data_IF_618566135429
#
_entry.id   IF_618566135429
#
_cell.length_a   1.000
_cell.length_b   1.000
_cell.length_c   1.000
_cell.angle_alpha   90.00
_cell.angle_beta   90.00
_cell.angle_gamma   90.00
#
_symmetry.space_group_name_H-M   'P 1'
#
loop_
_entity.id
_entity.type
_entity.pdbx_description
1 polymer ?
#
# COMPACT_ATOMS: atom_id res chain seq x y z
N UNK A 1 47.26 11.46 -26.58
CA UNK A 1 46.56 12.19 -26.24
C UNK A 1 47.26 13.77 -25.87
N UNK A 2 47.08 14.28 -27.19
CA UNK A 2 47.98 15.62 -27.55
C UNK A 2 47.31 16.98 -26.08
N UNK A 3 45.72 16.71 -25.81
CA UNK A 3 45.88 17.87 -24.28
C UNK A 3 46.27 17.39 -22.96
N UNK A 4 46.49 17.90 -22.12
CA UNK A 4 46.88 17.48 -20.44
C UNK A 4 46.24 17.47 -20.15
N UNK A 5 45.89 15.69 -19.55
CA UNK A 5 45.07 15.33 -18.27
C UNK A 5 44.92 16.14 -17.42
N UNK A 6 45.67 17.16 -16.35
CA UNK A 6 45.38 17.88 -15.39
C UNK A 6 44.42 19.11 -16.13
N UNK A 7 44.54 20.02 -17.24
CA UNK A 7 43.78 20.72 -18.43
C UNK A 7 41.98 20.09 -17.98
N UNK A 8 41.80 19.03 -18.20
CA UNK A 8 40.49 18.00 -18.73
C UNK A 8 40.31 18.11 -17.24
N UNK A 9 41.00 17.62 -16.31
CA UNK A 9 39.91 17.40 -15.07
C UNK A 9 39.48 18.69 -14.32
N UNK A 10 40.44 19.60 -14.57
CA UNK A 10 39.68 21.15 -14.32
C UNK A 10 38.44 21.14 -15.00
N UNK A 11 38.69 21.19 -15.91
CA UNK A 11 37.31 21.37 -16.92
C UNK A 11 36.08 20.24 -16.82
N UNK A 12 36.78 19.25 -16.20
CA UNK A 12 35.30 18.16 -15.54
C UNK A 12 34.84 18.62 -14.61
N UNK A 13 35.88 18.94 -13.27
CA UNK A 13 35.27 20.15 -12.47
C UNK A 13 34.45 21.10 -12.10
N UNK A 14 34.76 22.31 -13.28
CA UNK A 14 34.04 23.49 -13.40
C UNK A 14 32.84 23.27 -14.23
N UNK A 15 32.62 22.15 -14.77
CA UNK A 15 31.13 21.65 -15.73
C UNK A 15 30.95 20.99 -14.28
N UNK A 16 31.10 20.25 -13.75
CA UNK A 16 30.40 19.36 -12.67
C UNK A 16 29.94 20.61 -11.45
N UNK A 17 30.47 21.94 -10.96
CA UNK A 17 30.27 22.76 -10.20
C UNK A 17 29.10 23.52 -11.08
N UNK A 18 29.00 23.69 -12.24
CA UNK A 18 27.71 24.74 -13.43
C UNK A 18 26.37 24.10 -13.20
N UNK A 19 26.61 22.28 -13.23
CA UNK A 19 25.61 21.97 -12.97
C UNK A 19 25.09 21.07 -12.06
N UNK A 20 25.73 21.54 -10.86
CA UNK A 20 25.24 20.88 -9.58
C UNK A 20 25.44 19.21 -9.91
N UNK A 21 26.39 18.68 -10.12
CA UNK A 21 26.99 17.72 -10.80
C UNK A 21 27.96 16.75 -9.36
N UNK A 22 28.38 15.58 -8.86
CA UNK A 22 29.15 15.45 -8.30
C UNK A 22 30.19 14.84 -9.08
N UNK A 23 31.55 15.66 -9.09
CA UNK A 23 32.45 15.36 -9.04
C UNK A 23 33.38 14.34 -8.86
N UNK A 24 33.84 13.04 -8.98
CA UNK A 24 34.66 11.85 -8.24
C UNK A 24 35.81 11.27 -8.96
N UNK A 25 37.03 11.84 -9.56
CA UNK A 25 38.16 11.71 -9.99
C UNK A 25 38.97 10.54 -9.23
N UNK A 26 38.11 10.00 -7.94
CA UNK A 26 39.26 8.94 -7.65
C UNK A 26 38.42 7.71 -7.66
N UNK A 27 37.24 7.23 -8.10
CA UNK A 27 36.14 6.69 -8.40
C UNK A 27 35.82 5.91 -7.04
N UNK A 28 35.77 6.53 -5.85
CA UNK A 28 35.54 6.13 -4.43
C UNK A 28 34.06 6.25 -4.59
N UNK A 29 33.23 4.79 -4.07
CA UNK A 29 32.28 4.09 -3.95
C UNK A 29 31.50 5.41 -2.56
N UNK A 30 30.71 6.59 -3.64
CA UNK A 30 30.00 7.62 -2.19
C UNK A 30 28.77 7.57 -1.62
N UNK A 31 27.90 6.02 -2.35
CA UNK A 31 26.63 6.15 -2.49
C UNK A 31 25.77 6.81 -2.89
N UNK A 32 26.05 7.89 -4.02
CA UNK A 32 25.29 8.72 -4.85
C UNK A 32 23.91 7.89 -5.95
N UNK A 33 24.14 6.66 -6.33
CA UNK A 33 23.40 5.65 -7.02
C UNK A 33 22.55 5.42 -6.42
N UNK A 34 22.44 5.25 -4.62
CA UNK A 34 21.43 5.26 -4.13
C UNK A 34 20.82 6.75 -3.96
N UNK A 35 21.45 7.47 -3.56
CA UNK A 35 20.16 8.74 -3.27
C UNK A 35 19.51 9.25 -4.64
N UNK A 36 20.75 8.95 -5.36
CA UNK A 36 19.56 9.73 -7.00
C UNK A 36 18.55 8.82 -7.14
N UNK A 37 18.02 7.51 -6.35
CA UNK A 37 16.99 6.85 -6.94
C UNK A 37 15.98 7.29 -6.39
N UNK A 38 14.66 7.54 -7.64
CA UNK A 38 13.57 8.04 -7.09
C UNK A 38 12.87 7.27 -6.66
N UNK A 39 11.91 8.24 -5.33
CA UNK A 39 11.38 7.25 -4.47
C UNK A 39 10.06 6.50 -5.41
N UNK A 40 9.70 5.24 -4.64
CA UNK A 40 8.51 4.55 -5.43
C UNK A 40 7.71 4.20 -4.39
N UNK A 41 7.44 4.36 -3.00
CA UNK A 41 6.33 4.71 -2.51
C UNK A 41 4.97 4.86 -2.69
N UNK A 42 4.67 6.08 -3.13
CA UNK A 42 3.54 6.49 -3.64
C UNK A 42 3.27 5.77 -4.76
N UNK A 43 3.82 5.10 -5.65
CA UNK A 43 3.46 4.02 -6.63
C UNK A 43 2.99 2.65 -5.74
N UNK A 44 3.72 2.15 -4.77
CA UNK A 44 3.54 0.82 -4.18
C UNK A 44 2.21 1.25 -3.51
N UNK A 45 2.09 2.22 -2.94
CA UNK A 45 1.08 2.69 -1.61
C UNK A 45 -0.38 2.62 -2.61
N UNK A 46 -0.54 2.97 -3.73
CA UNK A 46 -1.53 2.88 -5.04
C UNK A 46 -1.96 1.70 -5.70
N UNK A 47 -1.41 0.68 -5.03
CA UNK A 47 -1.50 -1.23 -5.43
C UNK A 47 -2.77 -1.05 -5.74
N UNK A 48 -3.80 -0.94 -4.42
CA UNK A 48 -5.02 -1.25 -4.77
C UNK A 48 -6.04 -0.23 -5.25
N UNK A 49 -5.29 0.90 -5.41
CA UNK A 49 -6.41 1.89 -5.55
C UNK A 49 -6.38 3.27 -4.41
N UNK A 50 -7.97 3.91 -4.46
CA UNK A 50 -8.26 4.59 -3.30
C UNK A 50 -9.15 4.06 -2.42
N UNK A 51 -8.87 3.75 -1.29
CA UNK A 51 -9.84 3.39 -0.42
C UNK A 51 -11.30 3.71 -0.26
N UNK A 52 -11.11 4.59 -0.69
CA UNK A 52 -12.00 6.47 0.07
C UNK A 52 -13.21 6.25 -1.10
N UNK A 53 -13.55 5.04 -1.48
CA UNK A 53 -14.75 5.30 -2.78
C UNK A 53 -15.94 5.12 -2.14
N UNK A 54 -17.06 5.84 -2.80
CA UNK A 54 -18.64 5.68 -2.21
C UNK A 54 -18.63 4.17 -2.18
N UNK A 55 -19.15 3.62 -0.65
CA UNK A 55 -19.65 2.30 -0.55
C UNK A 55 -21.24 2.63 -0.13
N UNK A 56 -22.03 1.54 -0.58
CA UNK A 56 -23.13 1.19 0.38
C UNK A 56 -23.91 1.92 0.83
N UNK A 57 -23.13 1.89 1.87
CA UNK A 57 -23.06 2.45 3.49
C UNK A 57 -23.05 4.36 3.62
N UNK A 58 -22.21 4.87 2.32
CA UNK A 58 -22.25 6.42 2.46
C UNK A 58 -24.20 6.75 1.74
N UNK A 59 -24.19 6.06 0.51
CA UNK A 59 -26.15 6.39 0.17
C UNK A 59 -26.89 6.96 1.18
N UNK A 60 -26.77 6.16 2.15
CA UNK A 60 -28.01 6.68 3.17
C UNK A 60 -27.97 7.78 3.96
N UNK A 61 -26.30 8.08 4.34
CA UNK A 61 -26.08 9.19 4.61
C UNK A 61 -26.62 10.41 3.72
N UNK A 62 -25.80 10.50 2.33
CA UNK A 62 -26.29 11.69 1.30
C UNK A 62 -27.40 11.51 0.85
N UNK A 63 -28.35 10.49 1.08
CA UNK A 63 -29.93 10.59 0.58
C UNK A 63 -30.64 10.15 1.34
N UNK A 64 -31.19 10.49 2.80
CA UNK A 64 -31.65 10.10 3.86
C UNK A 64 -33.04 10.06 3.61
N UNK A 65 -33.55 10.57 2.58
CA UNK A 65 -34.98 10.24 1.88
C UNK A 65 -35.37 9.12 1.04
N UNK A 66 -34.33 8.89 0.48
CA UNK A 66 -34.54 7.62 -0.25
C UNK A 66 -34.11 6.12 0.51
N UNK A 67 -35.10 5.26 0.52
CA UNK A 67 -34.46 4.01 1.13
C UNK A 67 -34.30 3.04 0.18
N UNK A 68 -32.45 2.69 0.45
CA UNK A 68 -31.93 2.21 -0.85
C UNK A 68 -31.93 0.72 0.34
N UNK A 69 -32.13 -1.00 -0.32
CA UNK A 69 -31.57 -1.96 -0.45
C UNK A 69 -30.25 -2.25 -1.25
N UNK A 70 -29.59 -3.35 -0.74
CA UNK A 70 -28.51 -3.73 -1.22
C UNK A 70 -28.65 -5.61 -1.42
N UNK A 71 -29.39 -5.71 -2.82
CA UNK A 71 -29.81 -7.61 -3.06
C UNK A 71 -28.87 -8.24 -2.17
N UNK A 72 -27.16 -8.50 -2.37
CA UNK A 72 -26.44 -9.25 -2.52
C UNK A 72 -26.64 -9.04 -0.67
N UNK A 73 -26.37 -8.19 0.05
CA UNK A 73 -26.49 -8.22 1.98
C UNK A 73 -27.87 -9.14 2.12
N UNK A 74 -29.18 -9.07 1.52
CA UNK A 74 -30.28 -8.78 1.57
C UNK A 74 -30.47 -10.35 1.62
N UNK A 75 -30.14 -11.30 0.55
CA UNK A 75 -29.90 -12.09 0.08
C UNK A 75 -29.03 -13.29 1.33
N UNK A 76 -27.51 -12.29 1.73
CA UNK A 76 -26.88 -13.20 2.69
C UNK A 76 -27.62 -13.27 4.10
N UNK A 77 -28.45 -12.33 4.16
CA UNK A 77 -29.36 -12.17 6.07
C UNK A 77 -30.22 -13.27 5.43
N UNK A 78 -30.83 -13.45 4.44
CA UNK A 78 -32.37 -14.84 4.17
C UNK A 78 -31.61 -16.02 4.29
N UNK A 79 -30.18 -16.37 3.69
CA UNK A 79 -29.44 -17.61 3.80
C UNK A 79 -29.25 -17.57 5.01
N UNK A 80 -28.78 -16.73 5.84
CA UNK A 80 -28.39 -17.22 7.25
C UNK A 80 -29.49 -17.19 8.25
N UNK A 81 -31.09 -17.04 8.11
CA UNK A 81 -31.63 -17.08 9.13
C UNK A 81 -32.36 -18.47 8.09
N UNK A 82 -32.53 -18.47 7.08
CA UNK A 82 -32.89 -20.56 6.59
C UNK A 82 -31.70 -21.42 6.98
N UNK A 83 -30.18 -21.07 7.38
CA UNK A 83 -29.44 -22.04 7.95
C UNK A 83 -29.78 -21.72 9.64
N UNK A 84 -29.72 -20.87 10.28
CA UNK A 84 -30.64 -20.75 11.54
C UNK A 84 -32.17 -22.04 12.07
N UNK A 85 -33.00 -21.77 10.90
CA UNK A 85 -34.48 -22.78 10.79
C UNK A 85 -33.81 -24.05 11.17
N UNK A 86 -32.92 -24.53 10.28
CA UNK A 86 -32.54 -25.93 9.57
C UNK A 86 -31.22 -26.66 11.15
N UNK A 87 -31.04 -25.57 11.69
CA UNK A 87 -29.87 -26.03 12.73
C UNK A 87 -28.49 -25.98 12.18
N UNK A 88 -28.19 -25.38 11.04
CA UNK A 88 -26.99 -25.07 10.17
C UNK A 88 -26.32 -24.24 10.56
N UNK A 89 -26.59 -23.13 12.00
CA UNK A 89 -26.39 -22.06 12.08
C UNK A 89 -25.05 -21.91 12.46
N UNK A 90 -24.12 -21.08 12.52
CA UNK A 90 -22.98 -20.57 12.98
C UNK A 90 -22.73 -20.84 14.57
N UNK A 91 -22.20 -21.90 14.86
CA UNK A 91 -21.82 -21.94 16.46
C UNK A 91 -21.29 -21.00 17.70
N UNK A 92 -21.97 -20.61 18.43
CA UNK A 92 -21.40 -19.67 19.51
C UNK A 92 -20.36 -19.62 19.48
N UNK A 93 -19.31 -18.14 19.02
CA UNK A 93 -18.31 -17.99 19.43
C UNK A 93 -17.93 -18.05 20.81
N UNK A 94 -16.96 -18.74 21.09
CA UNK A 94 -16.28 -19.22 22.23
C UNK A 94 -15.41 -17.35 22.92
N UNK A 95 -15.65 -17.07 23.95
CA UNK A 95 -15.35 -15.73 24.66
C UNK A 95 -13.87 -15.80 25.01
N UNK A 96 -13.31 -17.36 25.93
CA UNK A 96 -12.51 -17.48 26.66
C UNK A 96 -11.83 -18.99 25.88
N UNK A 97 -10.16 -18.48 26.00
CA UNK A 97 -10.04 -20.07 26.00
C UNK A 97 -10.09 -21.47 26.11
N UNK A 98 -10.00 -22.31 25.67
CA UNK A 98 -10.65 -23.54 26.16
C UNK A 98 -9.73 -24.12 27.20
N UNK A 99 -10.15 -24.20 28.11
CA UNK A 99 -9.24 -25.14 29.18
C UNK A 99 -9.76 -26.82 28.88
N UNK A 100 -9.49 -27.36 27.50
CA UNK A 100 -9.27 -28.61 27.38
C UNK A 100 -8.13 -29.53 27.85
N UNK A 101 -8.54 -29.68 29.24
CA UNK A 101 -7.98 -30.84 30.01
C UNK A 101 -8.41 -32.05 29.26
N UNK A 102 -8.00 -32.70 28.33
CA UNK A 102 -8.16 -33.88 28.12
C UNK A 102 -8.13 -34.72 29.35
N UNK A 103 -9.59 -35.25 29.94
CA UNK A 103 -9.40 -36.24 30.71
C UNK A 103 -8.80 -37.39 29.76
N UNK A 104 -7.96 -38.19 30.43
CA UNK A 104 -7.30 -39.12 30.46
C UNK A 104 -8.80 -40.93 30.72
#
# INVERSE_FOLDING_TARGET
>A
MSVSRGKLQKVAELSAKIFDQVYNPTNVRTGNKILSKRLKGPSIKQYYGNPDVLKFKHMKTLYPDMKFTDPDEEYRLSMVELRKRRGKGTPAKAKAPSDKKKKK
#
